data_IF_451508815086
#
_entry.id   IF_451508815086
#
_cell.length_a   1.000
_cell.length_b   1.000
_cell.length_c   1.000
_cell.angle_alpha   90.00
_cell.angle_beta   90.00
_cell.angle_gamma   90.00
#
_symmetry.space_group_name_H-M   'P 1'
#
loop_
_entity.id
_entity.type
_entity.pdbx_description
1 polymer ?
#
# COMPACT_ATOMS: atom_id res chain seq x y z
N UNK A 1 13.95 2.06 15.29
CA UNK A 1 12.93 2.50 14.60
C UNK A 1 12.02 3.21 15.95
N UNK A 2 11.33 4.87 15.49
CA UNK A 2 10.85 5.65 15.95
C UNK A 2 9.36 5.23 16.13
N UNK A 3 8.55 4.12 16.93
CA UNK A 3 7.50 2.99 17.14
C UNK A 3 6.41 5.07 17.28
N UNK A 4 5.96 5.86 16.24
CA UNK A 4 5.37 6.75 16.24
C UNK A 4 3.73 6.08 16.18
N UNK A 5 3.14 5.98 16.81
CA UNK A 5 1.58 5.72 17.25
C UNK A 5 0.86 5.94 16.07
N UNK A 6 0.86 5.12 14.80
CA UNK A 6 0.12 5.51 13.85
C UNK A 6 -1.24 4.86 13.43
N UNK A 7 -2.96 5.86 13.55
CA UNK A 7 -3.62 5.24 13.05
C UNK A 7 -4.30 5.10 11.82
N UNK A 8 -4.84 4.44 11.10
CA UNK A 8 -4.98 4.28 9.73
C UNK A 8 -6.75 4.22 9.72
N UNK A 9 -7.34 4.65 8.85
CA UNK A 9 -8.73 4.51 8.84
C UNK A 9 -9.51 3.62 7.54
N UNK A 10 -10.74 3.11 7.69
CA UNK A 10 -11.60 2.79 6.77
C UNK A 10 -11.43 2.22 5.84
N UNK A 11 -10.64 2.00 4.47
CA UNK A 11 -10.12 1.14 3.42
C UNK A 11 -8.30 1.56 2.99
N UNK A 12 -8.15 2.05 4.13
CA UNK A 12 -6.87 2.77 3.83
C UNK A 12 -5.74 1.81 4.09
N UNK A 13 -4.77 2.21 3.75
CA UNK A 13 -3.67 0.95 3.89
C UNK A 13 -2.42 2.23 4.23
N UNK A 14 -1.50 2.06 4.99
CA UNK A 14 -0.28 2.38 5.46
C UNK A 14 0.44 1.24 4.65
N UNK A 15 1.50 1.72 3.86
CA UNK A 15 2.63 0.95 3.10
C UNK A 15 4.03 1.66 3.55
N UNK A 16 4.88 0.80 4.07
CA UNK A 16 6.29 1.25 3.59
C UNK A 16 6.96 1.06 1.85
N UNK A 17 7.47 1.81 1.85
CA UNK A 17 7.71 1.41 0.09
C UNK A 17 9.20 0.96 -0.11
N UNK A 18 9.04 0.20 -0.86
CA UNK A 18 9.93 -0.95 -1.34
C UNK A 18 10.95 0.24 -2.46
N UNK A 19 12.43 -0.07 -2.27
CA UNK A 19 13.09 0.37 -2.72
C UNK A 19 13.38 -0.54 -3.49
N UNK A 20 12.67 -1.49 -4.68
CA UNK A 20 13.15 -3.40 -5.44
C UNK A 20 11.83 -3.69 -5.44
N UNK A 21 11.63 -4.72 -6.21
CA UNK A 21 10.73 -5.33 -6.66
C UNK A 21 10.81 -6.55 -5.68
N UNK A 22 9.70 -7.73 -5.34
CA UNK A 22 10.03 -8.71 -4.61
C UNK A 22 10.93 -9.59 -5.71
N UNK A 23 11.72 -10.58 -5.47
CA UNK A 23 12.40 -11.31 -6.00
C UNK A 23 11.97 -12.21 -7.00
N UNK A 24 10.79 -12.67 -6.79
CA UNK A 24 9.96 -14.14 -7.05
C UNK A 24 8.63 -13.73 -8.48
N UNK A 25 8.42 -11.87 -7.99
CA UNK A 25 7.11 -11.86 -8.43
C UNK A 25 7.19 -10.48 -8.83
N UNK A 26 6.95 -10.20 -10.60
CA UNK A 26 7.05 -9.25 -11.23
C UNK A 26 6.19 -9.02 -11.97
N UNK A 27 4.82 -7.77 -11.54
CA UNK A 27 3.43 -7.13 -12.14
C UNK A 27 3.72 -6.71 -13.20
N UNK A 28 3.39 -6.55 -14.39
CA UNK A 28 3.82 -5.97 -15.77
C UNK A 28 2.41 -5.73 -15.95
N UNK A 29 2.64 -4.01 -15.82
CA UNK A 29 0.98 -3.13 -16.56
C UNK A 29 1.66 -3.13 -18.01
N UNK A 30 0.22 -4.02 -18.81
CA UNK A 30 0.07 -3.76 -20.36
C UNK A 30 0.56 -2.63 -20.82
N UNK A 31 0.04 -1.79 -19.91
CA UNK A 31 0.34 -0.13 -20.67
C UNK A 31 0.75 0.74 -20.61
N UNK A 32 1.99 -0.21 -19.83
CA UNK A 32 3.89 0.21 -19.45
C UNK A 32 3.66 1.38 -18.51
N UNK A 33 2.08 1.64 -17.24
CA UNK A 33 2.32 2.64 -15.88
C UNK A 33 3.46 1.33 -14.99
N UNK A 34 4.25 2.26 -14.46
CA UNK A 34 4.87 1.63 -13.49
C UNK A 34 4.40 0.91 -11.87
N UNK A 35 4.81 -0.52 -11.55
CA UNK A 35 4.05 -1.10 -10.68
C UNK A 35 5.80 -0.55 -9.64
N UNK A 36 4.59 -0.19 -8.44
CA UNK A 36 5.47 0.21 -7.34
C UNK A 36 4.96 -0.95 -5.84
N UNK A 37 5.35 -0.64 -5.16
CA UNK A 37 5.46 -2.22 -3.78
C UNK A 37 5.98 -1.49 -2.74
N UNK A 38 4.80 -1.93 -2.25
CA UNK A 38 4.73 -1.71 -0.66
C UNK A 38 4.45 -2.86 0.20
N UNK A 39 4.62 -2.52 1.74
CA UNK A 39 4.83 -3.70 2.30
C UNK A 39 3.84 -3.14 3.68
N UNK A 40 2.77 -3.86 3.78
CA UNK A 40 1.20 -3.01 4.69
C UNK A 40 1.98 -3.05 6.21
N UNK A 41 2.05 -2.00 6.54
CA UNK A 41 2.48 -1.53 8.51
C UNK A 41 1.66 -1.29 8.74
N UNK A 42 0.15 -0.95 8.23
CA UNK A 42 -0.99 -0.48 9.46
C UNK A 42 -2.18 -0.41 8.26
N UNK A 43 -3.22 -0.71 8.65
CA UNK A 43 -4.31 -1.03 7.95
C UNK A 43 -5.62 -0.45 8.89
N UNK A 44 -6.78 0.08 7.72
CA UNK A 44 -8.15 0.10 8.44
C UNK A 44 -8.88 -0.53 8.69
N UNK A 45 -9.82 -0.42 9.16
CA UNK A 45 -11.14 -1.13 9.66
C UNK A 45 -11.56 -2.01 8.70
N UNK A 46 -11.42 -1.33 7.19
CA UNK A 46 -12.17 -1.87 6.07
C UNK A 46 -13.83 -1.56 5.84
N UNK A 47 -13.90 -0.85 6.52
CA UNK A 47 -15.18 0.13 6.23
C UNK A 47 -15.00 0.91 5.09
N UNK A 48 -16.41 1.24 4.07
CA UNK A 48 -16.24 2.55 2.89
C UNK A 48 -16.88 3.67 3.69
N UNK A 49 -17.14 4.87 2.72
CA UNK A 49 -17.33 6.02 3.25
C UNK A 49 -19.27 5.52 3.67
N UNK A 50 -19.04 5.96 5.25
CA UNK A 50 -20.86 5.44 5.15
C UNK A 50 -20.86 3.91 6.07
N UNK A 51 -19.55 3.25 6.10
CA UNK A 51 -19.64 1.75 6.88
C UNK A 51 -20.55 0.97 6.42
N UNK A 52 -20.96 0.96 5.18
CA UNK A 52 -22.56 0.23 4.22
C UNK A 52 -21.65 -1.13 4.37
N UNK A 53 -20.55 -0.89 3.49
CA UNK A 53 -19.46 -2.21 2.83
C UNK A 53 -18.23 -2.47 3.58
N UNK A 54 -18.08 -3.69 4.54
CA UNK A 54 -16.80 -4.42 5.19
C UNK A 54 -15.88 -4.96 3.60
N UNK A 55 -14.82 -4.28 3.77
CA UNK A 55 -14.08 -5.00 3.16
C UNK A 55 -12.72 -5.53 3.11
N UNK A 56 -12.34 -7.39 3.20
CA UNK A 56 -11.08 -7.73 3.80
C UNK A 56 -9.94 -6.85 3.06
N UNK A 57 -9.53 -6.56 4.02
CA UNK A 57 -8.14 -5.55 4.07
C UNK A 57 -6.20 -6.71 3.92
N UNK A 58 -5.80 -6.50 3.41
CA UNK A 58 -4.00 -7.05 3.22
C UNK A 58 -3.81 -6.94 4.62
N UNK A 59 -3.54 -8.55 5.18
CA UNK A 59 -2.72 -8.76 6.12
C UNK A 59 -1.66 -7.83 6.96
N UNK A 60 -0.91 -6.93 7.72
CA UNK A 60 0.23 -7.17 8.22
C UNK A 60 1.32 -7.28 7.70
N UNK A 61 2.13 -6.87 7.34
CA UNK A 61 3.55 -7.44 6.31
C UNK A 61 3.63 -8.63 5.17
N UNK A 62 2.41 -8.34 4.50
CA UNK A 62 2.42 -8.20 3.27
C UNK A 62 2.85 -7.14 2.09
N UNK A 63 3.25 -8.19 1.09
CA UNK A 63 3.42 -6.93 0.38
C UNK A 63 2.22 -6.67 -0.80
N UNK A 64 2.08 -5.42 -0.96
CA UNK A 64 1.04 -4.74 -1.74
C UNK A 64 1.59 -4.18 -3.45
N UNK A 65 1.21 -4.54 -4.37
CA UNK A 65 1.28 -4.37 -5.89
C UNK A 65 0.33 -3.15 -6.10
N UNK A 66 0.79 -2.23 -6.96
CA UNK A 66 -0.40 -0.81 -6.88
C UNK A 66 0.24 0.02 -8.69
N UNK A 67 -0.18 0.54 -9.61
CA UNK A 67 0.13 1.15 -10.62
C UNK A 67 0.32 2.78 -10.21
N UNK A 68 1.51 3.37 -10.31
CA UNK A 68 1.78 4.85 -10.07
C UNK A 68 1.45 5.32 -11.20
N UNK A 69 0.42 5.88 -11.38
CA UNK A 69 0.76 7.10 -12.54
C UNK A 69 1.90 8.32 -12.76
N UNK A 70 2.18 8.33 -14.01
CA UNK A 70 3.16 9.49 -14.85
C UNK A 70 2.97 10.72 -13.95
N UNK A 71 1.63 10.91 -14.00
CA UNK A 71 1.88 12.48 -14.02
C UNK A 71 0.91 12.61 -11.89
N UNK A 72 1.26 11.85 -11.37
CA UNK A 72 0.49 11.53 -9.90
C UNK A 72 0.90 10.71 -8.85
N UNK A 73 1.71 10.77 -7.71
CA UNK A 73 1.90 9.47 -7.08
C UNK A 73 0.58 9.68 -6.51
N UNK A 74 0.80 8.48 -6.70
CA UNK A 74 -1.08 7.29 -5.62
C UNK A 74 -0.36 7.62 -4.19
N UNK A 75 -1.90 8.21 -3.25
CA UNK A 75 -1.81 8.44 -1.79
C UNK A 75 -1.28 9.38 -1.74
N UNK A 76 -1.03 9.58 -0.24
CA UNK A 76 -0.44 10.92 0.86
C UNK A 76 0.91 10.12 1.37
N UNK A 77 2.25 10.75 1.02
CA UNK A 77 2.92 10.30 1.65
C UNK A 77 3.84 11.27 2.92
N UNK A 78 4.72 10.40 3.18
CA UNK A 78 5.21 10.86 4.49
C UNK A 78 6.90 10.01 4.63
N UNK A 79 8.06 10.65 5.46
CA UNK A 79 8.75 9.74 5.78
C UNK A 79 8.97 9.73 6.95
N UNK A 80 9.65 8.27 7.19
CA UNK A 80 10.39 8.33 8.75
C UNK A 80 11.41 7.72 9.05
N UNK A 81 13.10 8.10 9.28
CA UNK A 81 13.99 7.91 9.57
C UNK A 81 14.55 7.54 8.09
N UNK A 82 14.42 8.34 6.92
CA UNK A 82 14.64 8.11 5.56
C UNK A 82 13.58 7.40 4.48
N UNK A 83 12.93 6.26 5.23
CA UNK A 83 11.79 5.66 4.56
C UNK A 83 10.90 6.06 3.90
N UNK A 84 10.16 5.66 3.09
CA UNK A 84 9.02 6.30 2.40
C UNK A 84 7.82 5.74 3.00
N UNK A 85 6.85 6.13 3.70
CA UNK A 85 5.42 5.74 3.64
C UNK A 85 4.43 6.46 2.85
N UNK A 86 3.39 5.44 2.65
CA UNK A 86 2.41 5.99 1.99
C UNK A 86 0.98 5.43 2.28
N UNK A 87 0.23 6.11 2.20
CA UNK A 87 -1.57 6.04 2.67
C UNK A 87 -1.78 5.73 1.26
N UNK A 88 -2.25 4.72 1.03
CA UNK A 88 -2.88 4.35 0.44
C UNK A 88 -4.61 3.86 -0.03
N UNK A 89 -5.69 4.31 -1.03
CA UNK A 89 -6.60 3.10 -0.53
C UNK A 89 -6.60 1.59 -1.17
N UNK A 90 -7.56 0.76 -0.55
CA UNK A 90 -7.20 -0.31 -0.77
C UNK A 90 -7.64 -0.71 -2.55
N UNK A 91 -8.49 0.20 -3.25
CA UNK A 91 -9.05 0.36 -4.58
C UNK A 91 -7.98 0.36 -5.49
N UNK A 92 -6.60 0.59 -4.89
CA UNK A 92 -5.54 1.12 -5.62
C UNK A 92 -4.28 -0.32 -5.60
N UNK A 93 -4.63 -1.23 -4.89
CA UNK A 93 -4.00 -2.07 -4.35
C UNK A 93 -4.52 -3.13 -5.90
N UNK A 94 -3.47 -3.65 -6.61
CA UNK A 94 -4.01 -5.20 -7.46
C UNK A 94 -3.73 -6.24 -7.04
N UNK A 95 -2.99 -6.75 -6.16
CA UNK A 95 -2.31 -7.37 -5.89
C UNK A 95 -1.53 -7.56 -4.20
N UNK A 96 -2.13 -8.74 -3.25
CA UNK A 96 -1.51 -8.70 -2.41
C UNK A 96 -0.59 -9.83 -2.02
N UNK A 97 0.79 -10.22 -1.50
CA UNK A 97 0.85 -11.42 -1.53
C UNK A 97 2.15 -11.58 -0.21
N UNK A 98 2.56 -12.78 0.19
CA UNK A 98 3.23 -12.81 1.70
C UNK A 98 4.78 -12.26 1.16
N UNK A 99 5.50 -11.83 2.33
CA UNK A 99 6.59 -11.37 1.72
C UNK A 99 7.87 -12.51 1.99
N UNK A 100 7.32 -13.73 2.12
CA UNK A 100 8.22 -15.18 1.90
C UNK A 100 7.89 -15.88 1.08
#
# INVERSE_FOLDING_TARGET
MTNIPIQVYGINLLVKMMAEAPADIRVNCPKGSPIRYGEVVARGDGFDEGANAFREMPELKTVVAFEESAEEVEGHYFYIALEEYRVIRLDSVILSFPHE
#
